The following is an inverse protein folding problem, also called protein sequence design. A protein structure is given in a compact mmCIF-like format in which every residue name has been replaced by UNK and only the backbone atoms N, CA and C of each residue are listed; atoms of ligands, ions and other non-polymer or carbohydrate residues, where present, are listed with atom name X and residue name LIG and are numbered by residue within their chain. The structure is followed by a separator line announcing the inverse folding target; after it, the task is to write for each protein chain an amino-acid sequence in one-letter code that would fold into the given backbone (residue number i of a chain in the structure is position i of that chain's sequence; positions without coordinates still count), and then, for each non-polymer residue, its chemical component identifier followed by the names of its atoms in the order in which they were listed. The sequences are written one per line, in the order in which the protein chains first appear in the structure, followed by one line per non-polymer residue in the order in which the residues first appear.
data_IF_366845987720
#
_entry.id   IF_366845987720
#
_cell.length_a   1.000
_cell.length_b   1.000
_cell.length_c   1.000
_cell.angle_alpha   90.00
_cell.angle_beta   90.00
_cell.angle_gamma   90.00
#
_symmetry.space_group_name_H-M   'P 1'
#
loop_
_entity.id
_entity.type
_entity.pdbx_description
1 polymer ?
#
# COMPACT_ATOMS: atom_id res chain seq x y z
N UNK A 1 -7.44 -58.44 18.63
CA UNK A 1 -9.33 -58.87 18.73
C UNK A 1 -9.72 -58.13 19.66
N UNK A 2 -11.24 -57.54 19.83
CA UNK A 2 -11.59 -56.48 20.42
C UNK A 2 -11.82 -55.26 20.32
N UNK A 3 -12.79 -54.97 19.36
CA UNK A 3 -13.21 -53.57 19.21
C UNK A 3 -13.97 -52.66 20.33
N UNK A 4 -14.26 -51.82 20.46
CA UNK A 4 -15.38 -50.97 20.98
C UNK A 4 -15.55 -49.66 20.78
N UNK A 5 -16.41 -49.00 20.19
CA UNK A 5 -16.39 -47.68 19.91
C UNK A 5 -17.52 -47.32 20.54
N UNK A 6 -17.87 -46.02 21.56
CA UNK A 6 -18.76 -45.37 20.95
C UNK A 6 -18.57 -43.61 20.32
N UNK A 7 -19.38 -43.67 19.24
CA UNK A 7 -20.76 -43.27 19.36
C UNK A 7 -21.10 -41.71 19.83
N UNK A 8 -20.95 -41.01 18.90
CA UNK A 8 -22.46 -39.88 18.88
C UNK A 8 -22.68 -38.86 20.40
N UNK A 9 -22.36 -37.57 20.32
CA UNK A 9 -23.16 -36.42 20.55
C UNK A 9 -22.73 -35.23 19.22
N UNK A 10 -24.11 -35.21 18.15
CA UNK A 10 -23.90 -34.30 17.40
C UNK A 10 -24.83 -33.14 17.67
N UNK A 11 -24.15 -31.79 18.17
CA UNK A 11 -25.03 -30.66 18.55
C UNK A 11 -25.50 -29.67 17.04
N UNK A 12 -26.86 -30.06 16.47
CA UNK A 12 -27.33 -29.68 15.80
C UNK A 12 -27.27 -27.74 16.41
N UNK A 13 -27.31 -26.77 15.78
CA UNK A 13 -27.64 -25.48 15.87
C UNK A 13 -28.30 -25.12 14.62
N UNK A 14 -29.50 -25.35 14.47
CA UNK A 14 -30.68 -24.70 13.31
C UNK A 14 -30.56 -22.80 13.80
N UNK A 15 -30.25 -22.29 12.44
CA UNK A 15 -30.14 -21.08 12.19
C UNK A 15 -31.08 -20.31 12.73
N UNK A 16 -31.30 -18.82 13.20
CA UNK A 16 -31.80 -17.50 12.43
C UNK A 16 -31.59 -16.77 11.85
N UNK A 17 -32.26 -17.19 10.68
CA UNK A 17 -32.18 -15.79 9.58
C UNK A 17 -32.79 -14.72 10.16
N UNK A 18 -32.09 -12.96 9.93
CA UNK A 18 -32.85 -12.24 10.22
C UNK A 18 -32.74 -11.27 8.57
N UNK A 19 -33.57 -11.39 7.82
CA UNK A 19 -33.92 -10.95 6.52
C UNK A 19 -34.24 -9.29 6.72
N UNK A 20 -33.55 -8.63 6.46
CA UNK A 20 -34.38 -6.79 5.96
C UNK A 20 -33.18 -6.61 4.84
N UNK A 21 -33.80 -6.64 3.42
CA UNK A 21 -33.79 -5.62 2.70
C UNK A 21 -33.05 -4.49 2.65
N UNK A 22 -31.83 -4.91 1.52
CA UNK A 22 -31.59 -4.08 0.23
C UNK A 22 -31.84 -2.31 0.21
N UNK A 23 -30.73 -1.59 0.18
CA UNK A 23 -30.73 -0.81 -0.84
C UNK A 23 -29.06 -1.02 -1.74
N UNK A 24 -29.56 -0.78 -2.37
CA UNK A 24 -28.52 -0.89 -3.48
C UNK A 24 -28.04 1.01 -3.41
N UNK A 25 -27.12 1.33 -3.23
CA UNK A 25 -25.84 2.46 -3.70
C UNK A 25 -24.20 1.86 -4.12
N UNK A 26 -24.27 1.82 -5.47
CA UNK A 26 -22.75 2.01 -5.36
C UNK A 26 -21.88 3.09 -5.42
N UNK A 27 -21.48 3.01 -4.30
CA UNK A 27 -20.60 4.56 -4.04
C UNK A 27 -19.26 3.58 -4.36
N UNK A 28 -18.42 4.46 -5.22
CA UNK A 28 -16.98 3.28 -5.51
C UNK A 28 -16.22 3.08 -4.12
N UNK A 29 -15.54 2.00 -3.88
CA UNK A 29 -14.86 1.67 -2.89
C UNK A 29 -13.23 2.10 -3.14
N UNK A 30 -12.95 3.04 -3.46
CA UNK A 30 -11.87 3.83 -3.41
C UNK A 30 -11.22 3.60 -1.39
N UNK A 31 -10.09 3.32 -1.59
CA UNK A 31 -9.76 4.08 0.34
C UNK A 31 -8.95 5.22 0.17
N UNK A 32 -10.13 6.35 0.74
CA UNK A 32 -9.72 7.61 0.75
C UNK A 32 -8.78 7.74 2.00
N UNK A 33 -7.26 8.11 2.02
CA UNK A 33 -7.30 8.36 3.78
C UNK A 33 -7.63 9.56 4.21
N UNK A 34 -7.71 9.83 5.56
CA UNK A 34 -8.41 10.81 6.41
C UNK A 34 -8.53 12.07 5.98
N UNK A 35 -9.66 11.94 5.36
CA UNK A 35 -10.39 13.92 5.22
C UNK A 35 -10.66 13.78 6.66
N UNK A 36 -10.51 15.12 7.54
CA UNK A 36 -10.72 16.05 8.38
C UNK A 36 -12.33 16.35 7.77
N UNK A 37 -12.94 15.72 8.36
CA UNK A 37 -14.52 16.04 7.56
C UNK A 37 -14.86 17.68 8.52
N UNK A 38 -15.32 18.49 7.76
CA UNK A 38 -16.03 19.94 8.02
C UNK A 38 -17.12 19.74 7.38
N UNK A 39 -18.42 19.61 7.72
CA UNK A 39 -19.70 19.18 7.15
C UNK A 39 -20.20 20.69 6.35
N UNK A 40 -20.87 20.06 5.41
CA UNK A 40 -21.87 21.03 4.44
C UNK A 40 -22.83 19.66 3.76
N UNK A 41 -24.32 20.07 3.90
CA UNK A 41 -25.23 19.53 3.58
C UNK A 41 -24.81 19.68 2.15
N UNK A 42 -25.95 18.38 1.65
CA UNK A 42 -26.34 17.97 0.71
C UNK A 42 -27.67 18.93 -0.38
N UNK A 43 -26.70 18.88 -1.38
CA UNK A 43 -28.20 19.37 -2.47
C UNK A 43 -29.09 17.73 -3.46
N UNK A 44 -30.68 18.64 -3.64
CA UNK A 44 -31.05 17.59 -4.11
C UNK A 44 -31.97 18.03 -5.00
N UNK A 45 -32.13 17.55 -6.37
CA UNK A 45 -33.28 17.80 -7.06
C UNK A 45 -32.93 16.79 -8.86
N UNK A 46 -33.63 15.49 -8.61
CA UNK A 46 -34.27 14.63 -9.66
C UNK A 46 -34.40 15.26 -10.81
N UNK A 47 -34.59 15.02 -12.21
CA UNK A 47 -35.59 15.04 -12.96
C UNK A 47 -34.90 14.10 -14.22
N UNK A 48 -36.33 12.76 -14.69
CA UNK A 48 -36.22 12.00 -15.46
C UNK A 48 -35.91 12.73 -16.99
N UNK A 49 -36.12 11.75 -18.13
CA UNK A 49 -37.09 11.24 -18.92
C UNK A 49 -36.11 10.69 -20.22
N UNK A 50 -36.94 9.88 -20.34
CA UNK A 50 -37.43 8.76 -21.86
C UNK A 50 -36.42 8.18 -23.15
N UNK A 51 -36.42 7.19 -23.47
CA UNK A 51 -36.88 6.22 -24.60
C UNK A 51 -36.26 6.53 -25.37
N UNK A 52 -35.60 5.91 -26.27
CA UNK A 52 -35.97 4.92 -27.62
C UNK A 52 -35.25 4.05 -28.88
N UNK A 53 -35.27 3.24 -28.82
CA UNK A 53 -34.63 2.20 -29.51
C UNK A 53 -34.72 1.49 -30.74
N UNK A 54 -34.81 1.58 -32.28
CA UNK A 54 -34.70 0.50 -32.84
C UNK A 54 -33.10 -0.22 -33.54
N UNK A 55 -32.39 -0.96 -33.36
CA UNK A 55 -32.27 -2.34 -34.14
C UNK A 55 -31.92 -1.93 -35.84
N UNK A 56 -31.50 -3.43 -36.42
CA UNK A 56 -30.06 -3.68 -36.46
C UNK A 56 -30.10 -3.81 -38.40
N UNK A 57 -28.72 -3.67 -38.62
CA UNK A 57 -28.39 -4.03 -40.08
C UNK A 57 -26.75 -4.41 -40.28
N UNK A 58 -26.54 -5.48 -40.27
CA UNK A 58 -25.50 -6.25 -41.60
C UNK A 58 -24.06 -5.72 -41.69
N UNK A 59 -22.96 -7.08 -41.65
CA UNK A 59 -22.21 -7.69 -41.84
C UNK A 59 -20.79 -6.83 -41.85
N UNK A 60 -20.01 -7.30 -41.69
CA UNK A 60 -18.52 -7.71 -42.20
C UNK A 60 -17.79 -8.24 -41.35
N UNK A 61 -17.41 -9.77 -41.89
CA UNK A 61 -16.02 -10.47 -41.20
C UNK A 61 -15.19 -9.74 -41.76
N UNK A 62 -13.92 -10.09 -41.21
CA UNK A 62 -12.54 -9.82 -41.48
C UNK A 62 -11.84 -8.64 -40.83
N UNK A 63 -11.60 -8.50 -39.75
CA UNK A 63 -9.43 -8.51 -39.58
C UNK A 63 -9.52 -9.03 -38.26
N UNK A 64 -8.36 -9.83 -38.43
CA UNK A 64 -7.68 -10.31 -37.03
C UNK A 64 -7.19 -8.98 -36.16
N UNK A 65 -7.81 -9.98 -34.97
CA UNK A 65 -7.08 -9.80 -33.83
C UNK A 65 -5.56 -9.65 -33.56
N UNK A 66 -5.11 -8.07 -33.73
CA UNK A 66 -4.17 -7.96 -32.70
C UNK A 66 -4.64 -7.29 -31.99
N UNK A 67 -4.43 -7.10 -30.83
CA UNK A 67 -4.96 -6.73 -29.40
C UNK A 67 -4.17 -5.43 -29.54
N UNK A 68 -5.08 -4.43 -30.00
CA UNK A 68 -5.07 -3.26 -30.12
C UNK A 68 -5.39 -3.31 -28.57
N UNK A 69 -4.45 -2.43 -27.77
CA UNK A 69 -4.03 -1.46 -26.22
C UNK A 69 -5.32 -0.63 -25.96
N UNK A 70 -6.56 -0.96 -25.34
CA UNK A 70 -7.58 -0.30 -25.85
C UNK A 70 -7.70 0.61 -24.87
N UNK A 71 -6.77 1.67 -24.74
CA UNK A 71 -6.48 2.41 -23.68
C UNK A 71 -7.18 4.13 -24.39
N UNK A 72 -6.85 4.05 -25.82
CA UNK A 72 -6.84 5.27 -26.63
C UNK A 72 -5.97 6.10 -26.62
N UNK A 73 -4.85 5.66 -25.97
CA UNK A 73 -3.59 6.34 -25.68
C UNK A 73 -2.77 6.25 -26.80
N UNK A 74 -1.78 7.53 -27.21
CA UNK A 74 -1.31 7.44 -28.39
C UNK A 74 0.48 6.34 -27.75
N UNK A 75 0.30 5.71 -28.24
CA UNK A 75 1.70 4.82 -28.16
C UNK A 75 3.14 5.50 -28.44
N UNK A 76 4.40 5.46 -28.04
CA UNK A 76 5.38 6.28 -28.07
C UNK A 76 6.10 4.95 -28.21
N UNK A 77 7.43 5.69 -29.08
CA UNK A 77 8.61 4.73 -29.39
C UNK A 77 9.60 4.43 -27.94
N UNK A 78 9.68 3.33 -27.70
CA UNK A 78 10.62 3.45 -26.36
C UNK A 78 11.79 3.91 -26.15
N UNK A 79 12.10 4.07 -27.67
CA UNK A 79 13.83 4.16 -27.71
C UNK A 79 14.10 5.92 -27.63
N UNK A 80 12.76 6.62 -27.73
CA UNK A 80 12.35 8.20 -27.22
C UNK A 80 12.95 8.22 -25.36
N UNK A 81 12.68 7.62 -25.00
CA UNK A 81 13.07 6.99 -23.43
C UNK A 81 14.23 6.33 -22.82
N UNK A 82 15.14 6.12 -23.68
CA UNK A 82 16.29 6.00 -23.42
C UNK A 82 17.06 6.93 -22.67
N UNK A 83 17.38 7.10 -21.43
CA UNK A 83 18.45 8.06 -20.67
C UNK A 83 19.94 7.54 -21.54
N UNK A 84 20.65 8.44 -21.54
CA UNK A 84 21.99 8.19 -22.33
C UNK A 84 22.97 7.35 -20.93
N UNK A 85 23.64 6.56 -21.10
CA UNK A 85 24.64 5.85 -20.92
C UNK A 85 25.55 7.18 -19.17
N UNK A 86 24.78 6.26 -18.11
CA UNK A 86 25.83 7.45 -17.08
C UNK A 86 27.04 6.81 -16.93
N UNK A 87 28.26 7.28 -15.89
CA UNK A 87 28.97 7.01 -15.32
C UNK A 87 29.19 5.38 -14.54
N UNK A 88 27.68 5.00 -13.97
CA UNK A 88 27.64 3.93 -13.20
C UNK A 88 26.66 2.74 -14.18
N UNK A 89 26.45 2.80 -15.53
CA UNK A 89 25.66 1.98 -16.73
C UNK A 89 25.87 2.30 -17.83
N UNK A 90 26.75 1.03 -18.16
CA UNK A 90 27.45 0.96 -19.28
C UNK A 90 26.72 0.92 -20.43
N UNK A 91 25.22 0.99 -20.37
CA UNK A 91 24.05 1.02 -21.27
C UNK A 91 22.99 2.02 -20.85
N UNK A 92 22.70 2.44 -22.28
CA UNK A 92 21.49 3.79 -21.93
C UNK A 92 20.14 2.36 -21.02
N UNK A 93 19.55 3.34 -20.22
CA UNK A 93 18.06 2.56 -19.02
C UNK A 93 17.28 3.03 -19.34
N UNK A 94 15.87 2.31 -19.82
CA UNK A 94 14.68 2.73 -19.81
C UNK A 94 14.59 3.80 -18.62
N UNK A 95 13.84 4.78 -18.87
CA UNK A 95 13.70 6.02 -17.62
C UNK A 95 12.18 6.94 -18.61
N UNK A 96 11.36 7.01 -17.97
CA UNK A 96 10.00 7.61 -17.96
C UNK A 96 9.86 8.91 -16.87
N UNK A 97 9.36 10.07 -17.09
CA UNK A 97 9.17 10.78 -15.71
C UNK A 97 7.70 10.87 -16.42
N UNK A 98 7.20 11.44 -15.53
CA UNK A 98 5.56 12.28 -15.70
C UNK A 98 5.65 13.95 -15.95
N UNK A 99 4.76 14.45 -16.53
CA UNK A 99 4.67 15.49 -17.18
C UNK A 99 4.77 16.58 -16.30
N UNK A 100 4.26 16.54 -15.21
CA UNK A 100 4.53 17.21 -13.88
C UNK A 100 5.39 16.80 -13.05
N UNK A 101 6.77 15.53 -13.71
CA UNK A 101 7.53 15.36 -12.42
C UNK A 101 7.71 15.00 -11.29
N UNK A 102 6.87 14.86 -10.94
CA UNK A 102 6.16 13.96 -9.83
C UNK A 102 6.67 12.46 -9.34
N UNK A 103 6.35 11.92 -11.07
CA UNK A 103 7.20 10.44 -10.92
C UNK A 103 8.36 10.43 -12.10
N UNK A 104 9.14 9.66 -11.23
CA UNK A 104 10.04 9.30 -12.00
C UNK A 104 11.02 7.81 -11.59
N UNK A 105 10.63 6.97 -13.05
CA UNK A 105 10.57 5.47 -13.07
C UNK A 105 12.11 5.30 -14.10
N UNK A 106 12.76 4.27 -13.40
CA UNK A 106 14.26 3.51 -13.99
C UNK A 106 13.57 2.06 -14.32
N UNK A 107 13.83 1.48 -15.36
CA UNK A 107 14.49 0.29 -15.51
C UNK A 107 15.60 -0.28 -15.52
N UNK A 108 16.12 -1.12 -14.68
CA UNK A 108 17.57 -1.74 -14.94
C UNK A 108 17.75 -2.76 -15.67
N UNK A 109 18.53 -3.28 -15.90
CA UNK A 109 19.02 -4.31 -16.71
C UNK A 109 18.61 -5.60 -15.76
N UNK A 110 18.90 -5.68 -14.94
CA UNK A 110 19.02 -6.74 -13.75
C UNK A 110 17.71 -6.82 -12.76
N UNK A 111 16.82 -6.15 -13.06
CA UNK A 111 15.45 -5.83 -12.32
C UNK A 111 14.18 -6.45 -12.86
N UNK A 112 14.07 -6.42 -14.62
CA UNK A 112 13.14 -6.53 -15.14
C UNK A 112 12.01 -5.55 -14.82
N UNK A 113 11.71 -4.75 -13.88
CA UNK A 113 11.01 -3.79 -13.03
C UNK A 113 11.00 -2.85 -12.95
N UNK A 114 10.13 -1.55 -12.99
CA UNK A 114 10.83 -0.50 -12.27
C UNK A 114 10.88 0.15 -11.33
N UNK A 115 11.91 1.14 -10.85
CA UNK A 115 11.57 1.52 -9.68
C UNK A 115 11.62 2.87 -9.37
N UNK A 116 10.24 3.47 -9.12
CA UNK A 116 10.17 5.10 -9.29
C UNK A 116 9.90 6.18 -8.28
N UNK A 117 10.36 6.56 -8.49
CA UNK A 117 10.91 7.68 -7.55
C UNK A 117 9.58 8.65 -7.55
N UNK A 118 8.70 9.20 -6.39
CA UNK A 118 7.23 9.60 -6.43
C UNK A 118 7.59 10.48 -5.08
N UNK A 119 7.18 12.34 -5.35
CA UNK A 119 6.83 13.19 -4.79
C UNK A 119 4.96 13.16 -4.20
N UNK A 120 5.05 12.36 -3.34
CA UNK A 120 2.97 11.92 -3.21
C UNK A 120 3.06 13.28 -2.22
N UNK A 121 1.64 13.66 -2.47
CA UNK A 121 0.94 14.66 -1.80
C UNK A 121 0.83 14.39 -0.22
N UNK A 122 0.78 12.84 -0.10
CA UNK A 122 0.60 12.10 1.27
C UNK A 122 0.88 11.04 1.27
N UNK A 123 2.79 11.16 1.60
CA UNK A 123 3.57 10.28 1.52
C UNK A 123 2.98 8.48 2.43
N UNK A 124 2.68 7.71 1.68
CA UNK A 124 2.26 6.42 2.36
C UNK A 124 3.39 5.94 3.64
N UNK A 125 2.85 5.37 5.07
CA UNK A 125 3.63 5.33 5.88
C UNK A 125 4.05 3.95 5.93
N UNK A 126 5.70 3.73 5.88
CA UNK A 126 6.13 2.38 5.45
C UNK A 126 7.22 2.27 6.30
N UNK A 127 6.74 1.54 7.77
CA UNK A 127 7.50 1.22 9.39
C UNK A 127 8.98 -0.09 8.23
N UNK A 128 10.29 0.46 8.69
CA UNK A 128 11.39 -0.21 8.52
C UNK A 128 12.33 -0.03 9.67
N UNK A 129 13.02 -1.39 9.93
CA UNK A 129 14.03 -0.98 10.57
C UNK A 129 15.69 -0.26 10.11
N UNK A 130 15.63 0.11 9.06
CA UNK A 130 16.70 0.09 8.33
C UNK A 130 16.65 1.81 7.83
N UNK A 131 15.87 2.24 7.97
CA UNK A 131 15.46 3.70 7.43
C UNK A 131 15.71 4.53 8.04
N UNK A 132 15.92 5.77 7.43
CA UNK A 132 15.86 6.82 7.98
C UNK A 132 14.25 7.80 8.30
N UNK A 133 13.93 7.38 7.36
CA UNK A 133 12.47 7.94 7.71
C UNK A 133 11.40 6.93 7.04
N UNK A 134 10.34 6.51 7.46
CA UNK A 134 9.20 5.91 7.16
C UNK A 134 8.07 6.69 6.05
N UNK A 135 8.58 7.84 5.78
CA UNK A 135 7.54 8.73 4.81
C UNK A 135 8.06 8.25 3.66
N UNK A 136 7.58 7.32 2.54
CA UNK A 136 7.82 6.64 1.90
C UNK A 136 8.24 8.04 0.02
N UNK A 137 9.05 7.88 -0.29
CA UNK A 137 9.19 8.56 -1.51
C UNK A 137 9.55 7.88 -2.43
N UNK A 138 9.37 6.37 -2.51
CA UNK A 138 9.52 5.68 -3.82
C UNK A 138 8.68 4.57 -3.70
N UNK A 139 8.38 4.22 -4.84
CA UNK A 139 7.56 3.07 -4.91
C UNK A 139 8.59 1.77 -5.91
N UNK A 140 8.51 0.51 -4.72
CA UNK A 140 9.52 -0.45 -5.69
C UNK A 140 8.23 -1.64 -6.26
N UNK A 141 9.11 -3.15 -6.59
CA UNK A 141 8.14 -3.63 -7.27
C UNK A 141 8.77 -4.89 -6.56
N UNK A 142 7.98 -5.80 -5.95
CA UNK A 142 8.80 -7.65 -6.15
C UNK A 142 7.21 -8.69 -6.95
N UNK A 143 7.79 -9.19 -7.03
CA UNK A 143 7.11 -10.85 -8.06
C UNK A 143 6.03 -11.21 -6.77
N UNK A 144 6.05 -11.35 -5.57
CA UNK A 144 5.14 -11.92 -4.75
C UNK A 144 4.23 -10.42 -4.04
N UNK A 145 4.56 -9.27 -4.47
CA UNK A 145 4.17 -8.43 -3.73
C UNK A 145 3.51 -7.20 -4.58
N UNK A 146 3.78 -7.05 -5.45
CA UNK A 146 3.63 -6.22 -6.62
C UNK A 146 4.34 -4.52 -6.06
N UNK A 147 3.46 -3.73 -6.52
CA UNK A 147 4.14 -2.16 -6.18
C UNK A 147 4.16 -1.90 -5.01
N UNK A 148 5.51 -1.47 -4.21
CA UNK A 148 4.78 -1.05 -3.13
C UNK A 148 5.57 0.03 -2.21
N UNK A 149 4.98 1.27 -1.23
CA UNK A 149 5.73 2.21 -1.31
C UNK A 149 6.67 1.51 -0.13
N UNK A 150 8.02 2.53 -0.47
CA UNK A 150 9.17 2.33 0.45
C UNK A 150 10.26 3.71 0.28
N UNK A 151 11.23 3.62 1.01
CA UNK A 151 11.75 4.99 1.16
C UNK A 151 13.26 5.01 0.59
N UNK A 152 14.05 5.81 0.27
CA UNK A 152 15.40 5.65 -0.39
C UNK A 152 15.93 7.28 0.18
N UNK A 153 17.25 7.25 0.28
CA UNK A 153 17.75 8.23 0.63
C UNK A 153 18.05 8.89 -0.56
N UNK A 154 18.34 8.40 -1.56
CA UNK A 154 18.37 9.35 -2.83
C UNK A 154 17.80 8.03 -3.87
N UNK A 155 17.58 8.80 -4.77
CA UNK A 155 17.18 7.75 -6.00
C UNK A 155 17.98 8.46 -7.10
N UNK A 156 18.65 7.58 -7.64
CA UNK A 156 19.29 7.92 -8.69
C UNK A 156 18.20 8.33 -10.06
N UNK A 157 18.74 9.88 -10.78
CA UNK A 157 17.41 10.32 -11.84
C UNK A 157 18.68 10.54 -12.80
N UNK A 158 18.95 10.19 -14.16
CA UNK A 158 19.44 10.52 -14.67
C UNK A 158 19.13 12.24 -15.53
N UNK A 159 20.34 12.76 -15.51
CA UNK A 159 20.49 14.18 -16.14
C UNK A 159 19.00 14.66 -16.60
N UNK A 160 18.49 14.17 -17.81
CA UNK A 160 17.62 14.45 -18.75
C UNK A 160 16.77 12.91 -19.10
N UNK A 161 15.75 13.27 -18.63
CA UNK A 161 14.36 12.04 -18.67
C UNK A 161 13.60 12.84 -19.37
N UNK A 162 13.11 12.43 -20.53
CA UNK A 162 12.08 12.52 -21.32
C UNK A 162 10.50 12.31 -20.42
N UNK A 163 9.81 13.10 -20.29
CA UNK A 163 8.44 13.23 -20.17
C UNK A 163 7.71 12.35 -20.97
N UNK A 164 6.73 11.23 -20.35
CA UNK A 164 5.24 10.96 -21.02
C UNK A 164 4.58 11.89 -20.73
N UNK A 165 3.63 12.57 -22.30
CA UNK A 165 2.87 13.73 -22.47
C UNK A 165 1.44 13.06 -21.72
N UNK A 166 0.65 13.92 -21.76
CA UNK A 166 -1.05 13.81 -21.63
C UNK A 166 -1.64 12.85 -22.74
N UNK A 167 -2.32 11.89 -22.55
CA UNK A 167 -2.58 11.47 -23.50
C UNK A 167 -1.77 10.04 -24.66
N UNK A 168 -0.11 10.05 -23.96
CA UNK A 168 0.76 8.99 -23.88
C UNK A 168 0.81 7.50 -23.59
N UNK A 169 1.14 6.90 -24.40
CA UNK A 169 1.77 5.53 -23.53
C UNK A 169 2.86 5.12 -24.05
N UNK A 170 3.84 4.04 -23.44
CA UNK A 170 5.33 3.72 -24.11
C UNK A 170 5.11 2.78 -22.85
N UNK A 171 5.87 1.09 -23.79
CA UNK A 171 5.59 -0.27 -23.33
C UNK A 171 7.14 -0.74 -23.67
N UNK A 172 8.03 -1.04 -22.41
CA UNK A 172 9.16 -1.98 -22.48
C UNK A 172 9.17 -3.08 -22.05
N UNK A 173 8.74 -3.88 -22.81
CA UNK A 173 9.30 -5.53 -23.13
C UNK A 173 7.46 -5.52 -22.12
N UNK A 174 7.49 -6.02 -20.79
CA UNK A 174 6.28 -6.20 -19.79
C UNK A 174 5.96 -5.07 -18.90
N UNK A 175 6.95 -3.99 -18.96
CA UNK A 175 6.17 -2.69 -18.17
C UNK A 175 5.58 -1.63 -18.60
N UNK A 176 4.71 -1.06 -18.61
CA UNK A 176 3.99 -0.43 -19.35
C UNK A 176 3.88 1.05 -18.45
N UNK A 177 4.13 2.15 -19.23
CA UNK A 177 3.66 3.86 -18.40
C UNK A 177 2.39 4.79 -19.08
N UNK A 178 1.48 4.73 -18.99
CA UNK A 178 0.39 5.21 -19.14
C UNK A 178 0.14 6.99 -18.54
N UNK A 179 0.49 7.78 -19.12
CA UNK A 179 0.06 9.32 -19.16
C UNK A 179 -1.74 9.73 -19.58
N UNK A 180 -2.60 9.32 -18.85
CA UNK A 180 -4.48 9.60 -19.25
C UNK A 180 -4.41 10.84 -19.34
N UNK A 181 -3.83 12.31 -18.55
CA UNK A 181 -3.73 13.35 -18.29
C UNK A 181 -2.64 13.72 -17.93
N UNK A 182 -2.44 14.93 -17.71
CA UNK A 182 -1.17 15.74 -17.56
C UNK A 182 -0.51 15.35 -16.18
N UNK A 183 -1.44 15.40 -15.23
CA UNK A 183 -1.28 14.90 -13.78
C UNK A 183 -1.47 13.82 -13.32
N UNK A 184 -1.34 12.40 -14.20
CA UNK A 184 -1.71 11.33 -13.66
C UNK A 184 -0.79 10.48 -14.76
N UNK A 185 -0.02 9.14 -13.54
CA UNK A 185 0.73 8.22 -14.34
C UNK A 185 0.23 6.88 -13.83
N UNK A 186 -0.01 5.96 -14.60
CA UNK A 186 0.01 4.59 -14.49
C UNK A 186 1.00 3.98 -14.88
N UNK A 187 1.77 2.91 -13.91
CA UNK A 187 2.68 1.89 -14.44
C UNK A 187 2.06 0.39 -14.31
N UNK A 188 2.59 -0.46 -14.81
CA UNK A 188 1.86 -1.75 -15.08
C UNK A 188 2.79 -2.21 -14.95
N UNK A 189 3.32 -3.45 -14.56
CA UNK A 189 3.92 -3.98 -14.81
C UNK A 189 3.88 -6.06 -14.01
N UNK A 190 3.91 -6.96 -14.89
CA UNK A 190 3.31 -8.50 -14.34
C UNK A 190 2.43 -8.65 -13.92
N UNK A 191 0.64 -7.93 -14.01
CA UNK A 191 -0.13 -7.97 -13.79
C UNK A 191 -0.54 -7.14 -12.88
N UNK A 192 0.59 -6.57 -11.94
CA UNK A 192 -0.09 -5.16 -11.10
C UNK A 192 0.19 -3.76 -11.78
N UNK A 193 -0.69 -2.57 -10.60
CA UNK A 193 -0.31 -1.67 -11.03
C UNK A 193 -0.51 -0.77 -9.91
N UNK A 194 0.23 0.76 -10.06
CA UNK A 194 0.20 1.69 -9.55
C UNK A 194 0.01 2.39 -9.83
N UNK A 195 -0.61 3.74 -9.47
CA UNK A 195 -1.43 5.20 -10.13
C UNK A 195 -1.10 5.96 -9.46
N UNK A 196 0.05 7.29 -9.93
CA UNK A 196 -0.41 8.75 -9.29
C UNK A 196 -0.80 9.57 -9.95
N UNK A 197 -2.13 10.32 -9.14
CA UNK A 197 -3.17 11.33 -9.75
C UNK A 197 -3.25 12.05 -8.72
N UNK A 198 -4.30 13.09 -8.73
CA UNK A 198 -5.10 14.15 -8.02
C UNK A 198 -3.74 15.11 -7.61
N UNK A 199 -2.82 15.61 -7.98
CA UNK A 199 -1.48 16.29 -7.45
C UNK A 199 -0.59 15.50 -6.92
N UNK A 200 -0.91 14.49 -6.61
CA UNK A 200 0.54 13.20 -6.07
C UNK A 200 -0.20 12.41 -5.27
N UNK A 201 -1.66 12.00 -4.97
CA UNK A 201 -2.37 10.94 -4.22
C UNK A 201 -1.82 9.78 -5.15
N UNK A 202 -1.48 8.71 -4.43
CA UNK A 202 -0.96 7.26 -4.70
C UNK A 202 -1.97 6.15 -4.70
N UNK A 203 -2.26 5.60 -5.85
CA UNK A 203 -3.06 4.17 -5.65
C UNK A 203 -2.38 2.84 -6.13
N UNK A 204 -2.58 1.72 -5.73
CA UNK A 204 -2.22 0.48 -6.35
C UNK A 204 -3.05 -0.51 -5.55
N UNK A 205 -3.39 -1.14 -6.89
CA UNK A 205 -3.94 -2.35 -6.50
C UNK A 205 -3.59 -3.62 -5.43
N UNK A 206 -1.84 -3.15 -5.11
CA UNK A 206 -1.95 -3.91 -3.94
C UNK A 206 -1.06 -3.59 -2.74
N UNK A 207 -1.72 -1.88 -2.60
CA UNK A 207 -1.55 -1.22 -1.07
C UNK A 207 -2.65 -0.41 -0.91
N UNK A 208 -3.42 -0.51 -0.09
CA UNK A 208 -2.70 -0.86 1.64
C UNK A 208 -2.53 -2.17 1.48
N UNK A 209 -1.62 -2.88 2.15
CA UNK A 209 -1.21 -4.44 1.98
C UNK A 209 -1.94 -5.04 3.12
N UNK A 210 -2.55 -6.39 3.12
CA UNK A 210 -3.60 -7.09 3.74
C UNK A 210 -3.19 -8.15 4.38
N UNK A 211 -3.32 -8.76 5.68
CA UNK A 211 -2.85 -9.88 6.07
C UNK A 211 -3.12 -10.76 4.95
N UNK A 212 -2.26 -12.44 4.80
CA UNK A 212 -3.22 -12.90 4.14
C UNK A 212 -4.02 -13.79 4.74
N UNK A 213 -4.05 -14.97 4.30
CA UNK A 213 -4.93 -16.31 5.16
C UNK A 213 -4.70 -16.91 6.52
N UNK A 214 -3.75 -16.71 7.25
CA UNK A 214 -3.20 -16.85 8.05
C UNK A 214 -2.59 -16.02 9.08
N UNK A 215 -3.13 -14.49 8.43
CA UNK A 215 -2.81 -13.44 9.53
C UNK A 215 -1.15 -12.97 9.65
N UNK A 216 -0.67 -12.92 8.53
CA UNK A 216 0.49 -12.94 8.40
C UNK A 216 0.82 -12.11 7.00
N UNK A 217 1.08 -10.68 7.86
CA UNK A 217 1.47 -9.67 6.64
C UNK A 217 2.72 -9.29 6.69
N UNK A 218 3.39 -8.11 5.20
CA UNK A 218 4.47 -7.51 4.96
C UNK A 218 4.30 -6.37 5.70
N UNK A 219 5.67 -5.60 5.79
CA UNK A 219 5.73 -4.49 6.49
C UNK A 219 4.61 -3.48 5.59
N UNK A 220 4.38 -2.23 6.47
CA UNK A 220 3.61 -1.13 5.93
C UNK A 220 2.06 -1.79 6.09
N UNK A 221 1.35 -2.92 6.49
CA UNK A 221 0.22 -3.19 6.71
C UNK A 221 -0.14 -2.72 7.87
N UNK A 222 -1.12 -2.26 8.26
CA UNK A 222 -1.84 -1.79 8.90
C UNK A 222 -2.66 -3.36 10.19
N UNK A 223 -2.23 -3.73 11.21
CA UNK A 223 -3.08 -5.06 12.23
C UNK A 223 -4.02 -4.76 12.88
N UNK A 224 -4.82 -3.31 13.16
CA UNK A 224 -5.90 -2.58 14.15
C UNK A 224 -5.25 -1.58 14.47
N UNK A 225 -5.70 -1.03 15.54
CA UNK A 225 -5.70 -0.17 16.07
C UNK A 225 -5.38 -0.55 17.60
N UNK A 226 -4.77 0.32 18.54
CA UNK A 226 -4.36 0.20 20.35
C UNK A 226 -4.44 1.62 20.79
N UNK A 227 -5.54 1.44 22.00
CA UNK A 227 -5.30 2.67 22.64
C UNK A 227 -3.92 2.26 23.97
N UNK A 228 -3.11 3.56 23.60
CA UNK A 228 -2.01 3.62 24.26
C UNK A 228 -1.95 3.91 26.28
N UNK A 229 -1.39 3.44 27.00
CA UNK A 229 -1.17 3.84 28.39
C UNK A 229 -1.16 5.07 28.35
N UNK A 230 -1.18 5.93 27.57
CA UNK A 230 -0.91 7.37 27.82
C UNK A 230 -2.85 7.91 27.14
N UNK A 231 -3.36 7.18 27.09
CA UNK A 231 -5.24 7.18 26.36
C UNK A 231 -5.32 7.98 25.03
N UNK A 232 -3.65 7.34 23.93
CA UNK A 232 -4.41 8.30 22.81
C UNK A 232 -3.96 6.93 22.17
N UNK A 233 -5.36 6.43 21.02
CA UNK A 233 -5.05 5.47 20.04
C UNK A 233 -4.18 5.99 18.76
N UNK A 234 -3.53 4.52 18.62
CA UNK A 234 -2.51 4.56 16.97
C UNK A 234 -2.72 3.39 16.21
N UNK A 235 -2.32 3.23 15.20
CA UNK A 235 -2.69 2.29 14.22
C UNK A 235 -1.28 1.37 14.56
N UNK A 236 -1.59 -0.02 14.45
CA UNK A 236 -0.70 -1.09 14.58
C UNK A 236 -0.12 -1.37 13.39
N UNK A 237 1.65 -0.88 12.54
CA UNK A 237 1.96 -1.04 11.75
C UNK A 237 3.11 -2.17 11.37
N UNK A 238 2.87 -3.40 10.90
CA UNK A 238 4.09 -3.96 10.39
C UNK A 238 5.30 -3.36 9.97
N UNK A 239 6.33 -3.65 10.81
CA UNK A 239 7.63 -2.97 10.69
C UNK A 239 8.54 -4.27 9.53
N UNK A 240 8.04 -5.09 9.41
CA UNK A 240 9.31 -6.72 8.89
C UNK A 240 7.98 -7.70 8.68
N UNK A 241 8.77 -7.99 7.09
CA UNK A 241 7.57 -9.15 6.58
C UNK A 241 7.13 -10.09 7.31
N UNK A 242 6.10 -10.75 7.15
CA UNK A 242 5.84 -12.32 7.54
C UNK A 242 5.33 -12.42 9.35
N UNK A 243 5.02 -11.16 9.78
CA UNK A 243 4.67 -10.47 11.15
C UNK A 243 3.39 -11.32 11.34
N UNK A 244 2.74 -12.00 12.00
CA UNK A 244 1.67 -11.90 12.42
C UNK A 244 0.94 -11.54 13.40
N UNK A 245 -0.33 -11.13 12.85
CA UNK A 245 -0.80 -9.84 13.54
C UNK A 245 -1.97 -10.00 14.75
N UNK A 246 -1.81 -11.03 14.67
CA UNK A 246 -2.93 -11.72 15.47
C UNK A 246 -2.02 -11.51 16.77
N UNK A 247 -0.73 -12.53 16.67
CA UNK A 247 0.10 -12.56 17.87
C UNK A 247 0.71 -11.01 18.34
N UNK A 248 0.75 -10.30 17.25
CA UNK A 248 1.22 -8.65 17.29
C UNK A 248 -0.07 -7.57 18.02
N UNK A 249 -0.95 -8.22 17.58
CA UNK A 249 -1.89 -7.54 18.56
C UNK A 249 -2.42 -8.22 20.07
N UNK A 250 -1.92 -9.54 19.90
CA UNK A 250 -2.36 -10.31 21.49
C UNK A 250 -1.37 -9.36 22.39
N UNK A 251 0.09 -9.43 21.99
CA UNK A 251 1.07 -9.17 22.56
C UNK A 251 0.96 -7.67 23.30
N UNK A 252 0.77 -6.63 22.24
CA UNK A 252 0.04 -4.99 22.15
C UNK A 252 -0.48 -5.07 23.69
N UNK A 253 -1.55 -5.98 22.84
CA UNK A 253 -2.76 -6.00 24.50
C UNK A 253 -2.47 -5.98 25.92
N UNK A 254 -1.81 -6.96 25.64
CA UNK A 254 -1.07 -7.41 27.03
C UNK A 254 -0.22 -6.44 27.71
N UNK A 255 0.77 -5.67 26.83
CA UNK A 255 1.72 -5.12 26.93
C UNK A 255 0.80 -3.63 27.77
N UNK A 256 -0.37 -3.41 27.17
CA UNK A 256 -0.91 -1.93 27.61
C UNK A 256 -1.99 -1.96 28.67
N UNK A 257 -2.06 -3.21 29.12
CA UNK A 257 -3.09 -3.28 30.27
C UNK A 257 -2.22 -4.35 31.42
N UNK A 258 -0.77 -4.06 30.80
CA UNK A 258 -0.10 -5.04 31.74
C UNK A 258 0.08 -3.69 33.56
N UNK A 259 -0.36 -4.31 34.70
CA UNK A 259 -0.47 -3.86 35.95
C UNK A 259 1.65 -3.39 36.12
N UNK A 260 1.86 -2.17 35.73
CA UNK A 260 3.13 -1.91 35.96
C UNK A 260 3.15 -1.10 37.45
N UNK A 261 3.70 -2.04 38.42
CA UNK A 261 4.95 -1.57 39.40
C UNK A 261 5.37 -0.15 39.02
N UNK A 262 5.27 0.73 40.44
CA UNK A 262 5.99 1.89 40.51
C UNK A 262 8.00 1.89 40.25
N UNK A 263 7.89 2.51 38.98
CA UNK A 263 9.59 2.33 38.68
C UNK A 263 9.49 1.26 37.57
N UNK A 264 8.35 0.58 36.95
CA UNK A 264 8.85 -0.15 36.00
C UNK A 264 7.91 0.25 34.44
N UNK A 265 7.01 0.61 34.83
CA UNK A 265 5.92 0.98 33.49
C UNK A 265 6.21 3.04 33.19
N UNK A 266 7.82 2.98 32.82
CA UNK A 266 8.35 4.62 32.32
C UNK A 266 8.38 4.08 30.73
N UNK A 267 8.83 4.98 30.09
CA UNK A 267 8.92 5.39 28.73
C UNK A 267 10.17 4.53 28.23
N UNK A 268 10.14 3.50 29.19
CA UNK A 268 11.18 2.39 28.57
C UNK A 268 10.95 1.16 29.21
N UNK A 269 9.66 0.88 29.67
CA UNK A 269 9.15 -0.42 30.27
C UNK A 269 9.05 -1.16 29.23
N UNK A 270 9.92 -2.48 29.85
CA UNK A 270 10.26 -3.67 28.96
C UNK A 270 9.22 -4.98 29.35
N UNK A 271 8.54 -5.47 28.26
CA UNK A 271 7.62 -6.70 29.01
C UNK A 271 7.80 -7.98 28.01
N UNK A 272 8.91 -8.85 28.62
CA UNK A 272 8.79 -10.04 27.39
C UNK A 272 7.63 -11.07 27.88
N UNK A 273 7.57 -11.51 27.16
CA UNK A 273 6.37 -12.24 27.19
C UNK A 273 6.63 -13.73 26.34
N UNK A 274 5.11 -15.13 26.82
CA UNK A 274 5.63 -16.81 25.61
C UNK A 274 6.00 -15.69 24.39
N UNK A 275 4.73 -14.50 23.66
CA UNK A 275 4.94 -14.28 22.43
C UNK A 275 6.14 -13.32 22.00
N UNK A 276 6.76 -12.94 22.55
CA UNK A 276 7.55 -11.91 22.27
C UNK A 276 8.03 -10.87 23.17
N UNK A 277 8.87 -9.46 23.08
CA UNK A 277 9.30 -8.70 23.81
C UNK A 277 8.34 -6.93 23.45
N UNK A 278 7.91 -6.28 24.18
CA UNK A 278 7.65 -5.13 23.85
C UNK A 278 8.14 -4.23 24.86
N UNK A 279 8.27 -2.78 24.26
CA UNK A 279 8.95 -1.51 24.91
C UNK A 279 8.40 -0.23 24.00
N UNK A 280 8.85 0.34 25.10
CA UNK A 280 8.93 2.18 24.13
C UNK A 280 10.78 2.33 24.02
N UNK A 281 10.67 2.03 22.26
CA UNK A 281 11.97 3.18 21.79
C UNK A 281 12.22 3.65 20.50
N UNK A 282 12.98 4.60 20.27
CA UNK A 282 13.54 4.74 19.01
C UNK A 282 13.42 3.73 17.85
N UNK A 283 13.23 4.23 16.71
CA UNK A 283 13.87 3.35 15.41
C UNK A 283 14.92 2.78 15.73
N UNK A 284 16.02 2.23 15.51
CA UNK A 284 17.12 2.23 15.17
C UNK A 284 18.31 3.15 14.53
N UNK A 285 17.57 3.95 13.51
CA UNK A 285 18.41 4.44 12.91
C UNK A 285 18.31 6.05 13.36
N UNK A 286 17.28 5.92 14.32
CA UNK A 286 16.73 7.26 14.67
C UNK A 286 17.37 7.52 16.11
N UNK A 287 17.60 8.58 16.84
CA UNK A 287 18.00 9.41 18.24
C UNK A 287 17.15 8.55 18.91
N UNK A 288 17.63 8.21 20.00
CA UNK A 288 16.71 7.47 21.16
C UNK A 288 16.88 8.47 22.50
N UNK A 289 15.58 9.78 21.97
CA UNK A 289 15.24 10.77 22.37
C UNK A 289 13.38 10.42 22.77
N UNK A 290 12.70 11.09 23.88
CA UNK A 290 11.11 10.78 24.13
C UNK A 290 10.49 10.94 23.05
N UNK A 291 10.95 12.03 22.25
CA UNK A 291 10.25 12.31 20.75
C UNK A 291 9.84 11.05 20.30
N UNK A 292 11.00 10.65 19.84
CA UNK A 292 11.03 9.96 18.78
C UNK A 292 10.57 7.94 19.65
N UNK A 293 10.69 7.72 20.64
CA UNK A 293 9.64 6.58 21.09
C UNK A 293 8.98 6.08 20.52
N UNK A 294 8.21 4.72 20.36
CA UNK A 294 6.94 4.75 20.12
C UNK A 294 6.85 3.28 20.51
N UNK A 295 6.06 3.09 20.83
CA UNK A 295 5.32 1.39 21.57
C UNK A 295 5.86 0.40 20.52
N UNK A 296 6.83 -0.15 20.41
CA UNK A 296 6.57 -1.64 19.47
C UNK A 296 7.17 -2.62 19.86
N UNK A 297 7.01 -3.75 19.30
CA UNK A 297 6.82 -5.49 19.44
C UNK A 297 7.69 -6.59 19.49
N UNK A 298 8.18 -6.97 19.13
CA UNK A 298 9.59 -8.35 18.50
C UNK A 298 8.64 -9.44 18.74
N UNK A 299 8.24 -10.41 17.69
CA UNK A 299 7.50 -11.71 18.32
C UNK A 299 9.10 -12.65 17.88
N UNK A 300 8.55 -13.79 19.12
CA UNK A 300 9.50 -14.56 19.18
C UNK A 300 9.10 -15.73 17.80
N UNK A 301 8.20 -15.58 17.27
CA UNK A 301 8.12 -16.21 15.83
C UNK A 301 8.79 -15.66 14.51
N UNK A 302 9.51 -14.47 15.24
CA UNK A 302 9.68 -13.61 14.06
C UNK A 302 8.96 -11.99 13.69
N UNK A 303 9.19 -11.18 12.81
CA UNK A 303 8.68 -10.07 12.64
C UNK A 303 8.59 -9.15 13.67
N UNK A 304 7.58 -8.09 13.73
CA UNK A 304 7.90 -7.22 14.92
C UNK A 304 6.29 -5.71 14.04
N UNK A 305 6.07 -4.88 15.35
CA UNK A 305 5.12 -4.18 14.63
C UNK A 305 5.82 -2.65 15.82
N UNK A 306 5.14 -1.50 15.36
CA UNK A 306 4.90 -0.05 15.92
C UNK A 306 3.61 0.31 15.92
N UNK A 307 3.00 1.20 17.34
CA UNK A 307 2.20 1.88 17.08
C UNK A 307 2.34 3.23 16.71
N UNK A 308 1.85 3.76 16.31
CA UNK A 308 1.59 5.48 15.91
C UNK A 308 0.81 6.00 15.54
N UNK A 309 0.91 7.03 16.30
CA UNK A 309 -0.51 7.61 17.20
C UNK A 309 -0.39 8.79 16.47
N UNK A 310 -1.51 9.99 16.39
CA UNK A 310 -1.48 11.14 16.45
C UNK A 310 -0.55 11.91 16.96
N UNK A 311 0.17 12.05 17.37
CA UNK A 311 1.18 12.96 18.13
C UNK A 311 2.53 12.18 17.55
N UNK A 312 3.26 11.33 17.47
CA UNK A 312 4.07 10.80 16.47
C UNK A 312 4.35 10.55 14.96
N UNK A 313 3.02 11.10 14.62
CA UNK A 313 2.84 10.93 13.06
C UNK A 313 3.45 12.18 12.09
N UNK A 314 3.22 13.61 13.16
CA UNK A 314 4.14 14.72 12.92
C UNK A 314 5.73 14.81 13.02
N UNK A 315 5.95 13.70 13.67
CA UNK A 315 7.77 13.16 14.35
C UNK A 315 8.37 12.57 13.05
N UNK A 316 7.22 11.59 12.44
CA UNK A 316 8.11 10.59 11.26
C UNK A 316 9.05 11.86 10.80
N UNK A 317 10.01 11.06 10.59
CA UNK A 317 11.00 11.49 9.49
C UNK A 317 10.69 10.88 8.55
#
# INVERSE_FOLDING_TARGET
MKKLFPILSVAMIACTAASCSSADDTASDEPQFQQTSTAASSSTDDTESSEESPSPTTSQEEEKEKDEDSSGLKERDPQDFLASSLEHFPNPIPAVASADGRVRCLIYEEADVPTCAVDFADPPIYPGLTQMSWRSNLVAFQDDRGFYPSWAIEFYTPGEMTPLNEGESVTFDTVSFEAPSANEITVKAKGHHFTVKDDGQYYSDTFPPKPDGNGNAFAGTVCGQIETSGGETGNVYVREDGTNCADAMEILDNYVNHDWQSGEGGSRGMLPSDLGMCSYSAPRLWEDIPENRMLGCSLNSGGGVVVITPRNMGTLQ
#
